data_IF_208162948615
#
_entry.id   IF_208162948615
#
_cell.length_a   1.000
_cell.length_b   1.000
_cell.length_c   1.000
_cell.angle_alpha   90.00
_cell.angle_beta   90.00
_cell.angle_gamma   90.00
#
_symmetry.space_group_name_H-M   'P 1'
#
loop_
_entity.id
_entity.type
_entity.pdbx_description
1 polymer ?
#
# COMPACT_ATOMS: atom_id res chain seq x y z
N UNK A 1 21.52 -2.54 3.16
CA UNK A 1 20.65 -3.52 2.74
C UNK A 1 19.35 -2.83 3.73
N UNK A 2 18.59 -3.28 2.17
CA UNK A 2 16.90 -2.67 2.54
C UNK A 2 16.32 -3.75 3.41
N UNK A 3 15.82 -3.51 4.66
CA UNK A 3 15.35 -4.82 5.47
C UNK A 3 13.67 -4.60 5.49
N UNK A 4 13.01 -6.18 5.95
CA UNK A 4 11.87 -5.96 6.12
C UNK A 4 11.38 -4.64 7.20
N UNK A 5 11.82 -4.56 8.27
CA UNK A 5 11.88 -3.17 8.79
C UNK A 5 11.67 -1.98 8.11
N UNK A 6 12.65 -1.63 7.31
CA UNK A 6 12.45 -0.15 6.56
C UNK A 6 11.20 -0.50 5.57
N UNK A 7 10.70 -1.41 5.46
CA UNK A 7 9.36 -1.72 4.10
C UNK A 7 8.35 -1.60 5.25
N UNK A 8 8.15 -1.97 6.19
CA UNK A 8 7.32 -1.87 7.44
C UNK A 8 7.29 -0.47 8.14
N UNK A 9 8.26 0.11 8.18
CA UNK A 9 8.01 1.49 8.97
C UNK A 9 7.70 2.75 7.35
N UNK A 10 7.84 2.51 6.08
CA UNK A 10 7.15 2.81 5.13
C UNK A 10 5.91 2.60 5.08
N UNK A 11 5.54 1.38 5.59
CA UNK A 11 3.91 0.83 5.44
C UNK A 11 2.90 1.72 6.37
N UNK A 12 3.64 1.85 7.24
CA UNK A 12 2.80 2.27 8.33
C UNK A 12 3.42 4.06 8.61
N UNK A 13 3.98 4.34 7.81
CA UNK A 13 4.08 5.81 7.20
C UNK A 13 3.03 6.09 5.94
N UNK A 14 2.13 5.19 5.39
CA UNK A 14 1.42 5.44 4.42
C UNK A 14 0.21 5.19 4.95
N UNK A 15 0.16 4.02 6.17
CA UNK A 15 -1.81 3.98 6.55
C UNK A 15 -1.53 4.99 6.97
N UNK A 16 -0.75 5.56 8.18
CA UNK A 16 -0.86 6.95 8.91
C UNK A 16 -1.18 8.10 8.38
N UNK A 17 -0.91 8.83 6.42
CA UNK A 17 -1.02 9.43 5.80
C UNK A 17 -2.25 9.22 5.14
N UNK A 18 -3.02 7.67 4.94
CA UNK A 18 -4.20 7.68 4.68
C UNK A 18 -5.65 8.08 6.04
N UNK A 19 -5.13 7.94 6.78
CA UNK A 19 -5.44 7.99 8.15
C UNK A 19 -6.17 9.48 8.29
N UNK A 20 -5.02 9.95 7.89
CA UNK A 20 -5.23 11.84 7.90
C UNK A 20 -5.96 12.41 6.91
N UNK A 21 -6.72 11.57 5.61
CA UNK A 21 -7.46 12.02 4.55
C UNK A 21 -8.59 12.39 5.62
N UNK A 22 -9.22 13.60 5.33
CA UNK A 22 -10.56 13.90 5.65
C UNK A 22 -11.97 13.05 5.52
N UNK A 23 -11.56 12.00 4.48
CA UNK A 23 -12.57 11.18 4.14
C UNK A 23 -12.76 9.80 4.98
N UNK A 24 -11.55 9.76 5.55
CA UNK A 24 -11.27 8.54 6.13
C UNK A 24 -12.25 7.91 7.09
N UNK A 25 -12.61 9.04 8.22
CA UNK A 25 -13.29 8.87 9.57
C UNK A 25 -14.75 8.52 8.98
N UNK A 26 -14.95 8.90 8.02
CA UNK A 26 -16.48 8.65 7.70
C UNK A 26 -16.97 7.55 6.80
N UNK A 27 -15.43 6.82 5.81
CA UNK A 27 -15.62 6.04 4.69
C UNK A 27 -15.20 4.32 5.57
N UNK A 28 -14.29 4.96 6.83
CA UNK A 28 -14.24 3.66 7.89
C UNK A 28 -15.14 3.16 8.92
N UNK A 29 -16.10 4.33 9.04
CA UNK A 29 -17.45 3.70 9.84
C UNK A 29 -18.26 3.11 8.99
N UNK A 30 -18.57 4.04 7.65
CA UNK A 30 -19.01 2.55 6.70
C UNK A 30 -19.02 1.49 5.77
N UNK A 31 -17.26 1.26 6.45
CA UNK A 31 -16.82 0.43 5.50
C UNK A 31 -16.23 0.51 4.26
N UNK A 32 -16.65 1.62 3.39
CA UNK A 32 -16.65 1.27 2.01
C UNK A 32 -16.36 2.77 1.94
N UNK A 33 -15.75 3.25 0.31
CA UNK A 33 -15.11 4.07 -0.62
C UNK A 33 -13.91 3.45 -0.72
N UNK A 34 -12.90 4.35 -1.13
CA UNK A 34 -11.67 4.45 -2.23
C UNK A 34 -10.81 4.93 -1.02
N UNK A 35 -10.76 5.70 -0.01
CA UNK A 35 -9.80 5.87 1.35
C UNK A 35 -9.86 4.74 1.95
N UNK A 36 -10.79 3.97 2.43
CA UNK A 36 -10.98 3.20 3.32
C UNK A 36 -10.49 1.48 2.60
N UNK A 37 -10.89 1.54 1.60
CA UNK A 37 -10.19 0.37 0.37
C UNK A 37 -9.21 0.75 0.66
N UNK A 38 -8.18 1.30 0.08
CA UNK A 38 -6.53 1.76 -0.06
C UNK A 38 -6.55 1.52 1.32
N UNK A 39 -6.91 1.86 2.32
CA UNK A 39 -6.12 1.56 3.83
C UNK A 39 -6.39 0.21 4.07
N UNK A 40 -7.22 -0.82 3.98
CA UNK A 40 -7.72 -1.58 4.04
C UNK A 40 -6.64 -2.88 3.66
N UNK A 41 -6.58 -2.07 2.12
CA UNK A 41 -5.45 -3.09 1.48
C UNK A 41 -4.09 -3.11 1.79
N UNK A 42 -3.71 -1.54 2.15
CA UNK A 42 -2.14 -1.29 2.50
C UNK A 42 -1.91 -1.94 3.68
N UNK A 43 -3.01 -2.18 4.69
CA UNK A 43 -2.83 -2.58 6.34
C UNK A 43 -3.10 -4.15 6.13
N UNK A 44 -4.00 -4.99 5.77
CA UNK A 44 -3.32 -6.28 4.96
C UNK A 44 -2.12 -6.57 4.54
N UNK A 45 -1.68 -5.96 3.81
CA UNK A 45 0.14 -5.76 3.62
C UNK A 45 0.64 -5.99 4.30
N UNK A 46 0.38 -4.73 5.01
CA UNK A 46 1.71 -4.93 6.47
C UNK A 46 1.10 -5.92 7.48
N UNK A 47 0.42 -6.81 7.62
CA UNK A 47 -0.08 -7.96 8.39
C UNK A 47 0.66 -9.27 7.52
N UNK A 48 0.57 -8.88 6.38
CA UNK A 48 1.61 -10.44 5.47
C UNK A 48 2.54 -10.19 5.59
N UNK A 49 3.04 -8.41 5.58
CA UNK A 49 4.31 -8.57 6.13
C UNK A 49 4.99 -9.31 7.27
N UNK A 50 4.48 -8.75 8.23
CA UNK A 50 4.36 -9.17 9.92
C UNK A 50 4.78 -11.14 9.68
N UNK A 51 3.74 -11.55 9.08
CA UNK A 51 3.59 -12.95 9.21
C UNK A 51 4.46 -13.49 7.99
N UNK A 52 5.11 -12.93 6.60
CA UNK A 52 5.62 -13.99 6.34
C UNK A 52 6.91 -14.56 6.43
N UNK A 53 7.45 -14.28 7.32
CA UNK A 53 8.53 -15.33 8.08
C UNK A 53 9.48 -15.57 6.73
N UNK A 54 10.02 -16.64 6.33
CA UNK A 54 11.12 -17.04 5.40
C UNK A 54 10.18 -17.29 4.11
N UNK A 55 8.65 -17.71 4.36
CA UNK A 55 7.87 -17.95 3.23
C UNK A 55 8.34 -16.84 2.06
N UNK A 56 8.54 -17.69 0.57
CA UNK A 56 9.28 -16.83 -0.25
C UNK A 56 7.80 -16.31 -0.92
N UNK A 57 6.65 -17.23 -1.30
CA UNK A 57 5.79 -16.88 -1.65
C UNK A 57 4.48 -15.72 -0.99
N UNK A 58 4.71 -16.00 0.46
CA UNK A 58 4.17 -14.56 1.28
C UNK A 58 5.02 -13.22 1.18
N UNK A 59 6.61 -13.31 0.79
CA UNK A 59 7.10 -12.32 1.01
C UNK A 59 7.47 -11.51 -0.81
N UNK A 60 7.01 -12.48 -2.33
CA UNK A 60 6.64 -11.76 -3.14
C UNK A 60 5.46 -11.38 -3.09
N UNK A 61 4.37 -11.78 -2.53
CA UNK A 61 2.83 -11.34 -2.51
C UNK A 61 2.96 -9.59 -1.94
N UNK A 62 3.51 -9.69 -1.00
CA UNK A 62 3.84 -8.78 -0.45
C UNK A 62 4.71 -7.34 -0.92
N UNK A 63 5.40 -7.83 -2.00
CA UNK A 63 6.34 -6.96 -2.51
C UNK A 63 5.30 -6.52 -4.08
N UNK A 64 4.73 -7.36 -4.57
CA UNK A 64 3.62 -6.92 -5.47
C UNK A 64 2.73 -6.22 -5.39
N UNK A 65 2.02 -6.57 -3.65
CA UNK A 65 1.14 -5.57 -3.22
C UNK A 65 1.83 -4.14 -2.93
N UNK A 66 2.41 -3.72 -2.71
CA UNK A 66 3.22 -3.11 -2.42
C UNK A 66 4.00 -2.09 -3.61
N UNK A 67 3.74 -2.76 -4.84
CA UNK A 67 4.20 -2.16 -5.96
C UNK A 67 2.81 -1.64 -6.55
N UNK A 68 1.59 -2.48 -6.40
CA UNK A 68 0.52 -2.14 -6.91
C UNK A 68 -0.29 -1.38 -6.35
N UNK A 69 -0.30 -0.89 -4.61
CA UNK A 69 -0.71 0.26 -4.08
C UNK A 69 -0.23 1.40 -4.60
N UNK A 70 0.58 1.37 -5.20
CA UNK A 70 1.42 2.60 -6.03
C UNK A 70 0.50 3.12 -7.07
N UNK A 71 0.60 1.98 -7.79
CA UNK A 71 0.15 2.04 -9.31
C UNK A 71 -1.65 2.35 -8.91
N UNK A 72 -2.69 1.88 -8.02
CA UNK A 72 -3.67 2.81 -7.33
C UNK A 72 -3.75 3.98 -6.93
N UNK A 73 -3.08 4.11 -6.63
CA UNK A 73 -2.43 5.35 -5.78
C UNK A 73 -2.80 6.45 -6.76
N UNK A 74 -1.77 6.16 -7.86
CA UNK A 74 -1.76 6.78 -9.09
C UNK A 74 -2.38 6.66 -10.07
N UNK A 75 -3.73 6.11 -10.13
CA UNK A 75 -4.82 5.44 -11.12
C UNK A 75 -5.38 7.08 -11.89
N UNK A 76 -5.30 6.78 -12.67
CA UNK A 76 -6.03 7.87 -13.78
C UNK A 76 -7.53 7.36 -14.83
N UNK A 77 -7.02 5.86 -14.67
CA UNK A 77 -7.97 5.37 -15.90
C UNK A 77 -9.29 5.25 -14.87
N UNK A 78 -9.43 5.35 -13.88
CA UNK A 78 -10.93 5.12 -13.12
C UNK A 78 -11.27 4.25 -13.20
N UNK A 79 -10.57 3.30 -13.06
CA UNK A 79 -10.63 1.26 -12.31
C UNK A 79 -11.07 1.43 -11.27
N UNK A 80 -10.15 2.08 -10.63
CA UNK A 80 -9.71 2.16 -8.59
C UNK A 80 -11.61 2.55 -8.03
N UNK A 81 -12.16 3.76 -8.99
CA UNK A 81 -13.05 4.50 -8.68
C UNK A 81 -14.21 3.79 -8.89
N UNK A 82 -14.07 2.87 -10.53
CA UNK A 82 -15.26 2.11 -10.19
C UNK A 82 -15.47 0.50 -9.31
N UNK A 83 -14.19 0.26 -9.34
CA UNK A 83 -14.06 -0.75 -7.97
C UNK A 83 -14.69 -0.82 -6.67
N UNK A 84 -14.68 0.92 -6.31
CA UNK A 84 -14.73 1.50 -5.08
C UNK A 84 -16.06 2.25 -5.36
N UNK A 85 -17.17 1.46 -5.95
CA UNK A 85 -18.71 2.34 -5.96
C UNK A 85 -18.97 3.24 -6.55
N UNK A 86 -18.05 4.10 -7.11
CA UNK A 86 -17.95 5.39 -8.45
C UNK A 86 -17.22 6.28 -7.39
N UNK A 87 -16.76 5.87 -5.94
CA UNK A 87 -16.33 7.21 -5.36
C UNK A 87 -14.94 7.98 -5.71
N UNK A 88 -15.22 9.36 -6.32
CA UNK A 88 -14.17 9.78 -6.92
C UNK A 88 -13.17 10.45 -6.01
N UNK A 89 -13.06 10.14 -4.59
CA UNK A 89 -12.16 10.47 -3.93
C UNK A 89 -10.52 10.46 -4.53
N UNK A 90 -10.26 11.72 -4.40
CA UNK A 90 -8.62 12.06 -4.85
C UNK A 90 -7.72 12.14 -4.00
N UNK A 91 -6.85 10.86 -4.22
CA UNK A 91 -5.91 10.98 -3.10
C UNK A 91 -4.76 12.13 -2.74
N UNK A 92 -4.50 12.69 -1.56
CA UNK A 92 -3.50 13.78 -1.34
C UNK A 92 -2.05 13.38 -1.93
N UNK A 93 -0.95 14.85 -2.17
CA UNK A 93 0.36 14.41 -2.73
C UNK A 93 1.00 14.13 -1.73
N UNK A 94 0.41 13.87 -0.61
CA UNK A 94 1.78 13.04 0.56
C UNK A 94 0.94 11.59 0.59
N UNK A 95 -0.14 11.19 0.41
CA UNK A 95 -0.28 10.01 0.24
C UNK A 95 0.58 9.46 -0.76
N UNK A 96 0.38 10.22 -2.35
CA UNK A 96 1.32 9.57 -3.46
C UNK A 96 2.58 9.77 -2.75
N UNK A 97 3.48 10.25 -2.36
CA UNK A 97 4.68 10.24 -2.23
C UNK A 97 4.87 9.33 -1.28
N UNK A 98 4.51 9.00 -0.21
CA UNK A 98 4.56 7.99 0.83
C UNK A 98 4.36 6.14 0.23
N UNK A 99 3.42 6.74 -0.89
CA UNK A 99 2.87 5.19 -2.06
C UNK A 99 4.15 4.98 -2.54
N UNK A 100 4.79 5.94 -3.28
CA UNK A 100 5.99 5.99 -3.32
C UNK A 100 7.31 5.48 -2.60
N UNK A 101 7.39 5.76 -1.56
CA UNK A 101 8.37 5.12 -0.63
C UNK A 101 8.11 3.93 -0.44
N UNK A 102 7.05 3.49 -0.39
CA UNK A 102 6.72 2.22 -0.12
C UNK A 102 7.31 1.14 -1.59
N UNK A 103 6.94 1.65 -2.76
CA UNK A 103 6.91 1.31 -4.09
C UNK A 103 9.01 0.79 -4.15
N UNK A 104 9.24 1.72 -3.36
CA UNK A 104 10.57 1.88 -3.78
C UNK A 104 11.45 0.91 -2.60
N UNK A 105 11.50 0.80 -1.37
CA UNK A 105 11.65 0.33 -0.18
C UNK A 105 10.92 -1.00 -0.42
N UNK A 106 9.62 -1.68 -1.21
CA UNK A 106 9.85 -2.76 -0.98
C UNK A 106 10.26 -3.50 -2.54
N UNK A 107 10.94 -2.59 -3.79
CA UNK A 107 12.02 -3.08 -4.89
C UNK A 107 12.91 -3.50 -4.18
N UNK A 108 13.47 -2.81 -3.52
CA UNK A 108 15.07 -2.86 -3.05
C UNK A 108 14.63 -4.23 -1.77
N UNK A 109 13.84 -4.13 -0.96
CA UNK A 109 14.02 -5.51 0.12
C UNK A 109 13.82 -6.61 -1.36
N UNK A 110 12.67 -6.48 -2.29
CA UNK A 110 12.55 -7.72 -2.81
C UNK A 110 13.95 -8.32 -3.89
N UNK A 111 14.25 -7.38 -4.38
CA UNK A 111 16.11 -7.15 -4.08
C UNK A 111 16.95 -8.36 -3.51
N UNK A 112 17.23 -7.76 -1.96
CA UNK A 112 17.85 -8.17 -0.96
C UNK A 112 17.28 -9.72 -1.08
N UNK A 113 15.84 -9.91 -0.75
CA UNK A 113 15.80 -11.33 -0.60
C UNK A 113 15.74 -12.25 -1.57
N UNK A 114 15.74 -11.66 -2.67
CA UNK A 114 16.31 -12.32 -4.25
C UNK A 114 15.00 -12.78 -5.16
N UNK A 115 13.86 -11.98 -4.79
CA UNK A 115 12.69 -11.67 -5.32
C UNK A 115 12.71 -11.48 -6.88
N UNK A 116 13.34 -10.29 -6.89
CA UNK A 116 13.85 -9.64 -8.07
C UNK A 116 15.41 -10.05 -8.52
N UNK A 117 15.26 -9.84 -9.86
CA UNK A 117 16.86 -9.70 -10.16
C UNK A 117 17.42 -8.07 -10.38
N UNK A 118 18.46 -7.93 -9.39
CA UNK A 118 18.92 -6.40 -9.37
C UNK A 118 19.83 -5.90 -10.21
#
# INVERSE_FOLDING_TARGET
>A
MASADALKDSIKSLISAIEAQPQFAQQQSSRSGKVYFMWDFVSSTLRMLESAGNDREAKSDVMQRSMFANILFNDTTGKLTQMTGGDSTEFSDDVKAKSEAVQNKAGAWGVAEGLLSG
#
